data_IF_950040809080
#
_entry.id   IF_950040809080
#
_cell.length_a   1.000
_cell.length_b   1.000
_cell.length_c   1.000
_cell.angle_alpha   90.00
_cell.angle_beta   90.00
_cell.angle_gamma   90.00
#
_symmetry.space_group_name_H-M   'P 1'
#
loop_
_entity.id
_entity.type
_entity.pdbx_description
1 polymer ?
#
# COMPACT_ATOMS: atom_id res chain seq x y z
N UNK A 1 -52.83 -4.54 -22.10
CA UNK A 1 -52.06 -5.22 -21.26
C UNK A 1 -51.46 -5.85 -21.30
N UNK A 2 -50.34 -6.07 -22.09
CA UNK A 2 -49.43 -6.88 -21.81
C UNK A 2 -48.26 -6.17 -21.77
N UNK A 3 -47.89 -4.98 -21.69
CA UNK A 3 -47.25 -4.60 -21.46
C UNK A 3 -45.90 -3.92 -19.85
N UNK A 4 -47.26 -3.86 -18.84
CA UNK A 4 -47.52 -4.39 -17.71
C UNK A 4 -46.57 -5.34 -17.20
N UNK A 5 -46.99 -6.60 -18.04
CA UNK A 5 -46.48 -7.96 -17.22
C UNK A 5 -45.23 -8.33 -17.66
N UNK A 6 -44.53 -6.83 -18.60
CA UNK A 6 -42.99 -7.25 -18.51
C UNK A 6 -42.13 -6.45 -18.23
N UNK A 7 -42.86 -4.91 -18.00
CA UNK A 7 -42.03 -4.50 -16.84
C UNK A 7 -41.69 -4.88 -15.30
N UNK A 8 -42.51 -5.49 -14.55
CA UNK A 8 -42.40 -6.00 -13.15
C UNK A 8 -40.87 -6.99 -13.74
N UNK A 9 -41.11 -7.85 -14.14
CA UNK A 9 -39.60 -8.53 -13.95
C UNK A 9 -38.52 -7.68 -14.16
N UNK A 10 -38.22 -6.51 -15.19
CA UNK A 10 -37.51 -6.35 -15.89
C UNK A 10 -37.08 -4.82 -14.45
N UNK A 11 -37.94 -4.53 -13.86
CA UNK A 11 -37.75 -4.16 -12.66
C UNK A 11 -36.99 -4.22 -11.18
N UNK A 12 -38.13 -5.90 -11.19
CA UNK A 12 -37.10 -6.56 -10.33
C UNK A 12 -35.48 -7.08 -10.51
N UNK A 13 -35.38 -7.45 -11.98
CA UNK A 13 -34.12 -7.59 -11.89
C UNK A 13 -33.12 -6.59 -11.83
N UNK A 14 -33.73 -5.16 -12.68
CA UNK A 14 -32.30 -4.01 -12.23
C UNK A 14 -32.69 -3.87 -10.94
N UNK A 15 -33.27 -4.01 -10.03
CA UNK A 15 -33.15 -4.03 -8.71
C UNK A 15 -32.62 -4.77 -7.82
N UNK A 16 -32.48 -5.60 -8.44
CA UNK A 16 -31.41 -7.02 -7.99
C UNK A 16 -29.66 -6.28 -8.00
N UNK A 17 -30.03 -6.08 -9.44
CA UNK A 17 -28.80 -5.92 -10.02
C UNK A 17 -27.93 -4.28 -9.55
N UNK A 18 -28.94 -3.24 -8.75
CA UNK A 18 -28.97 -2.30 -8.26
C UNK A 18 -28.23 -2.89 -7.26
N UNK A 19 -28.85 -3.70 -6.14
CA UNK A 19 -28.46 -4.61 -5.02
C UNK A 19 -27.38 -4.84 -4.82
N UNK A 20 -27.13 -5.98 -5.61
CA UNK A 20 -25.75 -6.78 -5.86
C UNK A 20 -24.44 -5.36 -6.57
N UNK A 21 -24.37 -4.47 -7.09
CA UNK A 21 -23.86 -3.49 -7.52
C UNK A 21 -23.51 -2.96 -6.15
N UNK A 22 -24.30 -2.32 -5.25
CA UNK A 22 -24.17 -1.29 -3.87
C UNK A 22 -23.75 -1.93 -2.87
N UNK A 23 -24.26 -3.50 -2.64
CA UNK A 23 -23.32 -4.16 -1.92
C UNK A 23 -22.62 -4.93 -2.53
N UNK A 24 -21.65 -5.04 -3.55
CA UNK A 24 -20.49 -5.18 -3.78
C UNK A 24 -19.30 -4.14 -4.00
N UNK A 25 -20.04 -3.07 -3.77
CA UNK A 25 -19.30 -1.37 -3.51
C UNK A 25 -19.18 -1.17 -1.81
N UNK A 26 -20.00 -1.64 -1.18
CA UNK A 26 -20.34 -1.50 0.51
C UNK A 26 -18.94 -2.77 0.83
N UNK A 27 -18.96 -4.10 0.32
CA UNK A 27 -17.96 -4.56 0.35
C UNK A 27 -16.26 -5.03 0.28
N UNK A 28 -16.47 -3.90 -1.05
CA UNK A 28 -15.18 -3.77 -1.98
C UNK A 28 -14.39 -2.13 -1.32
N UNK A 29 -15.06 -1.21 -0.83
CA UNK A 29 -14.71 -0.37 -0.04
C UNK A 29 -15.75 0.18 1.37
N UNK A 30 -15.77 -0.33 2.19
CA UNK A 30 -15.97 -0.23 3.57
C UNK A 30 -15.96 1.09 3.80
N UNK A 31 -16.99 1.84 4.57
CA UNK A 31 -17.18 3.40 4.92
C UNK A 31 -16.13 3.38 5.86
N UNK A 32 -15.84 2.95 6.85
CA UNK A 32 -14.81 2.76 7.42
C UNK A 32 -13.31 3.41 7.10
N UNK A 33 -13.24 2.84 5.41
CA UNK A 33 -11.99 3.31 4.71
C UNK A 33 -12.09 4.84 4.72
N UNK A 34 -13.30 5.48 4.43
CA UNK A 34 -13.40 6.42 3.68
C UNK A 34 -13.66 7.57 4.56
N UNK A 35 -13.46 7.26 6.26
CA UNK A 35 -13.23 8.31 7.13
C UNK A 35 -11.93 8.30 7.82
N UNK A 36 -11.04 7.32 7.71
CA UNK A 36 -10.08 7.55 8.23
C UNK A 36 -8.93 8.88 7.68
N UNK A 37 -8.35 9.40 8.42
CA UNK A 37 -7.79 10.48 8.35
C UNK A 37 -6.19 10.25 7.90
N UNK A 38 -5.81 10.96 6.61
CA UNK A 38 -4.51 11.34 6.73
C UNK A 38 -3.79 12.52 7.94
N UNK A 39 -2.80 11.77 8.23
CA UNK A 39 -2.22 12.59 9.43
C UNK A 39 -0.79 12.49 8.60
N UNK A 40 0.01 12.05 7.89
CA UNK A 40 0.86 12.56 7.34
C UNK A 40 1.37 13.91 6.68
N UNK A 41 2.58 14.18 6.30
CA UNK A 41 3.29 15.53 6.27
C UNK A 41 2.79 16.18 5.05
N UNK A 42 2.32 17.91 5.42
CA UNK A 42 1.71 18.62 4.04
C UNK A 42 2.79 18.57 3.04
N UNK A 43 2.40 18.58 2.00
CA UNK A 43 2.69 18.84 0.37
C UNK A 43 4.26 19.48 0.55
N UNK A 44 3.98 20.45 0.66
CA UNK A 44 4.92 21.95 0.92
C UNK A 44 6.66 20.89 1.90
N UNK A 45 6.01 20.19 3.07
CA UNK A 45 6.72 19.97 3.79
C UNK A 45 7.40 18.15 3.41
N UNK A 46 6.40 17.66 2.61
CA UNK A 46 7.36 16.90 2.20
C UNK A 46 8.34 16.90 1.35
N UNK A 47 7.88 18.27 -0.23
CA UNK A 47 8.35 18.47 -0.95
C UNK A 47 10.01 19.16 -0.56
N UNK A 48 10.26 19.78 0.76
CA UNK A 48 10.85 20.29 1.35
C UNK A 48 12.13 19.08 1.59
N UNK A 49 11.56 18.16 2.29
CA UNK A 49 12.71 16.98 2.54
C UNK A 49 12.87 16.47 1.30
N UNK A 50 11.84 16.00 0.66
CA UNK A 50 12.10 15.15 -0.78
C UNK A 50 13.77 16.10 -1.34
N UNK A 51 13.78 17.54 -1.69
CA UNK A 51 14.67 18.35 -2.10
C UNK A 51 16.07 18.56 -1.12
N UNK A 52 15.49 18.51 0.02
CA UNK A 52 16.95 18.02 1.44
C UNK A 52 17.60 16.68 0.66
N UNK A 53 17.02 15.49 0.83
CA UNK A 53 17.48 14.36 0.45
C UNK A 53 18.26 14.03 -0.81
N UNK A 54 17.57 14.79 -2.37
CA UNK A 54 17.54 14.31 -3.34
C UNK A 54 19.41 15.55 -3.56
N UNK A 55 19.43 16.25 -2.50
CA UNK A 55 20.75 16.99 -2.71
C UNK A 55 22.22 16.45 -1.63
N UNK A 56 21.62 15.06 -0.88
CA UNK A 56 22.30 14.57 -0.92
C UNK A 56 23.47 13.90 -1.65
N UNK A 57 24.75 13.59 -1.60
CA UNK A 57 26.02 13.03 -2.46
C UNK A 57 25.77 11.34 -2.48
N UNK A 58 25.94 10.75 -0.59
CA UNK A 58 25.09 9.68 -0.56
C UNK A 58 23.90 9.35 0.00
N UNK A 59 22.91 8.61 -0.08
CA UNK A 59 21.90 7.89 0.11
C UNK A 59 21.76 6.46 0.74
N UNK A 60 21.40 6.17 1.86
CA UNK A 60 21.28 4.65 2.13
C UNK A 60 19.56 4.61 1.55
N UNK A 61 19.67 3.69 1.24
CA UNK A 61 18.18 3.27 1.16
C UNK A 61 17.60 1.71 1.36
N UNK A 62 16.12 1.57 2.08
CA UNK A 62 15.78 0.63 1.83
C UNK A 62 15.12 0.00 0.92
N UNK A 63 14.55 -1.21 0.69
CA UNK A 63 13.36 -1.63 0.02
C UNK A 63 13.10 -2.55 0.89
N UNK A 64 11.80 -2.35 1.82
CA UNK A 64 11.31 -3.38 2.61
C UNK A 64 9.89 -3.61 2.15
N UNK A 65 9.59 -5.38 2.00
CA UNK A 65 8.29 -5.59 1.50
C UNK A 65 7.73 -6.33 2.39
N UNK A 66 6.47 -6.54 1.47
CA UNK A 66 5.76 -8.18 1.90
C UNK A 66 5.40 -8.89 0.89
N UNK A 67 5.26 -10.02 0.64
CA UNK A 67 4.68 -10.81 -0.10
C UNK A 67 3.92 -12.31 0.20
N UNK A 68 3.16 -12.33 0.09
CA UNK A 68 2.74 -13.53 0.30
C UNK A 68 2.70 -14.66 -1.51
N UNK A 69 2.62 -14.72 -2.50
CA UNK A 69 2.76 -15.47 -3.32
C UNK A 69 4.14 -14.86 -4.61
N UNK A 70 5.14 -13.97 -4.00
CA UNK A 70 6.40 -13.82 -4.30
C UNK A 70 6.14 -12.64 -5.84
N UNK A 71 5.11 -12.42 -6.23
CA UNK A 71 4.38 -11.04 -6.83
C UNK A 71 5.26 -9.94 -6.52
N UNK A 72 5.49 -9.25 -5.40
CA UNK A 72 6.06 -8.07 -4.69
C UNK A 72 7.11 -8.57 -4.28
N UNK A 73 7.65 -9.51 -4.10
CA UNK A 73 9.10 -9.92 -3.80
C UNK A 73 9.98 -9.72 -5.28
N UNK A 74 9.58 -10.19 -6.32
CA UNK A 74 9.81 -9.89 -7.68
C UNK A 74 10.08 -9.00 -8.03
N UNK A 75 9.15 -7.95 -7.75
CA UNK A 75 9.45 -6.26 -8.13
C UNK A 75 10.32 -5.88 -7.08
N UNK A 76 10.50 -5.89 -5.42
CA UNK A 76 11.70 -5.30 -4.83
C UNK A 76 12.43 -5.85 -4.60
N UNK A 77 13.01 -7.35 -5.36
CA UNK A 77 14.54 -7.82 -5.70
C UNK A 77 14.80 -6.75 -7.07
N UNK A 78 13.88 -6.43 -7.72
CA UNK A 78 14.48 -5.64 -9.44
C UNK A 78 14.67 -4.16 -8.54
N UNK A 79 13.62 -3.58 -8.20
CA UNK A 79 14.24 -2.27 -7.54
C UNK A 79 15.23 -2.39 -6.67
N UNK A 80 15.20 -3.00 -5.72
CA UNK A 80 16.85 -3.48 -4.72
C UNK A 80 17.77 -3.45 -5.55
N UNK A 81 17.81 -3.94 -6.75
CA UNK A 81 18.97 -4.12 -7.53
C UNK A 81 19.40 -3.23 -8.44
N UNK A 82 18.39 -2.40 -8.74
CA UNK A 82 18.59 -1.45 -9.88
C UNK A 82 19.27 -0.14 -9.20
N UNK A 83 19.03 0.05 -7.65
CA UNK A 83 19.12 1.63 -7.03
C UNK A 83 20.52 0.99 -6.27
N UNK A 84 21.42 0.08 -5.95
CA UNK A 84 22.03 -0.86 -4.60
C UNK A 84 21.28 -0.70 -3.53
N UNK A 85 20.17 -0.77 -3.21
CA UNK A 85 19.49 -0.49 -2.17
C UNK A 85 19.51 -1.85 -1.13
N UNK A 86 19.70 -1.39 0.07
CA UNK A 86 19.27 -2.79 0.89
C UNK A 86 17.84 -3.59 1.14
N UNK A 87 17.47 -4.68 0.94
CA UNK A 87 16.22 -5.36 0.73
C UNK A 87 15.87 -5.80 1.99
N UNK A 88 14.99 -5.87 2.29
CA UNK A 88 14.03 -6.72 3.50
C UNK A 88 12.50 -7.50 3.48
N UNK A 89 12.69 -8.39 4.17
CA UNK A 89 11.59 -8.93 4.06
C UNK A 89 10.56 -8.98 4.99
N UNK A 90 9.34 -8.61 5.46
CA UNK A 90 8.86 -7.77 6.17
C UNK A 90 7.48 -9.45 6.27
N UNK A 91 7.56 -9.89 7.43
CA UNK A 91 6.89 -11.28 7.69
C UNK A 91 5.88 -11.79 8.93
N UNK A 92 5.06 -11.93 8.28
CA UNK A 92 4.56 -12.02 10.37
C UNK A 92 5.07 -13.28 10.84
N UNK A 93 4.92 -13.29 12.34
CA UNK A 93 5.66 -14.58 13.26
C UNK A 93 4.76 -15.42 13.27
N UNK A 94 3.67 -15.71 12.73
CA UNK A 94 2.47 -16.37 12.49
C UNK A 94 2.33 -16.69 11.24
N UNK A 95 2.49 -17.94 10.60
CA UNK A 95 1.89 -17.84 9.06
C UNK A 95 0.67 -17.85 8.83
N UNK A 96 -0.10 -17.23 7.78
CA UNK A 96 -1.92 -17.07 7.55
C UNK A 96 -1.97 -18.44 6.99
N UNK A 97 -2.94 -19.56 8.25
CA UNK A 97 -3.70 -20.32 7.45
C UNK A 97 -4.52 -20.07 6.58
N UNK A 98 -5.05 -19.27 6.55
CA UNK A 98 -6.37 -19.08 5.58
C UNK A 98 -6.10 -17.25 5.59
N UNK A 99 -5.32 -17.14 4.26
CA UNK A 99 -5.07 -15.87 4.33
C UNK A 99 -6.15 -14.70 3.77
N UNK A 100 -7.03 -15.66 2.86
CA UNK A 100 -8.48 -14.72 2.42
C UNK A 100 -9.11 -14.31 4.00
N UNK A 101 -9.74 -14.68 4.82
CA UNK A 101 -10.21 -14.86 6.26
C UNK A 101 -9.77 -13.73 6.94
N UNK A 102 -8.53 -14.35 7.05
CA UNK A 102 -7.88 -13.81 7.97
C UNK A 102 -7.48 -12.32 8.05
N UNK A 103 -6.10 -11.93 6.44
CA UNK A 103 -6.25 -10.60 6.02
C UNK A 103 -7.35 -9.77 5.73
N UNK A 104 -8.48 -10.35 5.81
CA UNK A 104 -9.89 -9.50 5.82
C UNK A 104 -10.05 -8.79 7.26
N UNK A 105 -10.10 -9.88 7.76
CA UNK A 105 -10.63 -9.69 9.99
C UNK A 105 -9.78 -8.73 9.93
N UNK A 106 -7.98 -8.87 9.91
CA UNK A 106 -7.09 -7.96 10.41
C UNK A 106 -7.75 -6.83 9.52
N UNK A 107 -7.40 -6.32 8.95
CA UNK A 107 -7.78 -5.02 8.29
C UNK A 107 -9.09 -4.35 8.87
N UNK A 108 -10.20 -5.26 8.68
CA UNK A 108 -11.79 -4.47 8.81
C UNK A 108 -11.37 -4.50 10.61
N UNK A 109 -10.77 -5.06 11.70
CA UNK A 109 -10.80 -4.98 12.96
C UNK A 109 -9.35 -3.88 12.79
N UNK A 110 -8.72 -3.12 12.52
CA UNK A 110 -7.35 -2.14 12.21
C UNK A 110 -6.64 -2.52 13.22
N UNK A 111 -6.06 -4.30 12.84
CA UNK A 111 -5.33 -5.36 13.71
C UNK A 111 -3.97 -4.64 13.79
N UNK A 112 -2.73 -5.48 14.25
CA UNK A 112 -1.27 -5.26 14.32
C UNK A 112 -0.64 -6.54 14.77
N UNK A 113 -0.48 -7.02 13.55
CA UNK A 113 -0.09 -8.22 13.35
C UNK A 113 1.28 -8.66 13.60
N UNK A 114 2.07 -9.27 14.74
CA UNK A 114 3.61 -9.49 15.45
C UNK A 114 4.47 -9.39 14.00
N UNK A 115 5.43 -8.69 13.63
CA UNK A 115 6.47 -9.34 12.63
C UNK A 115 7.47 -10.19 13.18
N UNK A 116 7.89 -11.31 12.84
CA UNK A 116 8.98 -12.34 12.30
C UNK A 116 10.35 -11.45 12.49
N UNK A 117 10.75 -10.11 12.39
CA UNK A 117 11.94 -9.71 12.09
C UNK A 117 12.03 -7.94 12.54
N UNK A 118 13.15 -7.61 12.72
CA UNK A 118 12.94 -6.01 12.51
C UNK A 118 14.29 -5.71 11.50
N UNK A 119 14.23 -4.54 10.94
CA UNK A 119 15.54 -3.66 10.37
C UNK A 119 16.35 -3.18 11.37
N UNK A 120 18.00 -3.82 11.09
CA UNK A 120 18.77 -2.90 12.30
C UNK A 120 19.30 -1.79 11.79
N UNK A 121 19.48 -1.17 12.41
CA UNK A 121 20.05 0.17 11.86
C UNK A 121 18.81 1.24 11.66
N UNK A 122 17.62 1.45 11.68
CA UNK A 122 16.84 1.33 10.59
C UNK A 122 17.06 3.25 10.50
N UNK A 123 17.22 4.30 11.39
CA UNK A 123 18.10 5.22 11.42
C UNK A 123 18.80 5.93 10.27
N UNK A 124 19.59 4.65 10.04
CA UNK A 124 20.65 5.32 8.74
C UNK A 124 19.85 5.27 7.60
N UNK A 125 18.59 4.90 7.16
CA UNK A 125 18.00 5.02 5.95
C UNK A 125 17.53 6.40 5.78
N UNK A 126 17.60 7.32 4.59
CA UNK A 126 16.97 8.59 4.51
C UNK A 126 15.56 8.03 3.68
N UNK A 127 15.41 6.85 2.45
CA UNK A 127 14.77 6.81 1.70
C UNK A 127 14.06 4.79 2.60
N UNK A 128 13.23 5.51 2.24
CA UNK A 128 11.69 3.62 2.56
C UNK A 128 11.11 3.57 1.65
N UNK A 129 11.35 2.51 0.52
CA UNK A 129 10.26 2.19 0.00
C UNK A 129 9.43 0.78 0.38
N UNK A 130 8.27 0.65 0.74
CA UNK A 130 7.93 0.17 1.26
C UNK A 130 6.43 -0.99 0.18
N UNK A 131 6.95 -2.07 0.18
CA UNK A 131 6.29 -2.82 -0.69
C UNK A 131 4.90 -3.72 -0.51
N UNK A 132 4.12 -4.00 -0.97
CA UNK A 132 3.20 -5.00 -0.59
C UNK A 132 1.84 -5.73 -1.69
N UNK A 133 1.21 -6.56 -1.42
CA UNK A 133 0.30 -6.93 -2.66
C UNK A 133 -0.93 -5.76 -2.31
N UNK A 134 -2.04 -5.28 -2.89
CA UNK A 134 -3.03 -5.10 -2.19
C UNK A 134 -4.08 -6.25 -1.90
N UNK A 135 -4.46 -5.94 -0.54
CA UNK A 135 -5.49 -7.22 0.16
C UNK A 135 -6.64 -6.39 0.07
N UNK A 136 -7.59 -6.63 -0.46
CA UNK A 136 -9.11 -6.18 0.00
C UNK A 136 -9.48 -4.64 -0.20
N UNK A 137 -8.45 -4.02 -1.37
CA UNK A 137 -8.82 -2.09 -1.75
C UNK A 137 -8.29 -1.37 -0.57
N UNK A 138 -7.38 -2.41 0.45
CA UNK A 138 -6.32 -1.82 1.11
C UNK A 138 -4.90 -2.63 1.69
N UNK A 139 -3.97 -1.36 2.42
CA UNK A 139 -2.75 -2.12 2.88
C UNK A 139 -3.03 -3.39 3.63
N UNK A 140 -2.04 -4.00 3.19
CA UNK A 140 -1.88 -5.46 4.64
C UNK A 140 -1.68 -4.63 6.03
N UNK A 141 -2.55 -5.26 6.65
CA UNK A 141 -2.39 -5.18 8.16
C UNK A 141 -0.67 -4.79 8.90
N UNK A 142 0.31 -5.78 7.82
CA UNK A 142 1.35 -6.41 8.66
C UNK A 142 2.12 -4.96 8.14
N UNK A 143 1.88 -4.02 7.14
CA UNK A 143 2.58 -3.48 6.88
C UNK A 143 2.38 -2.14 7.60
N UNK A 144 0.90 -1.78 8.20
CA UNK A 144 0.93 -0.66 9.26
C UNK A 144 1.13 -1.14 10.60
N UNK A 145 1.80 -2.65 11.03
CA UNK A 145 2.48 -2.70 11.90
C UNK A 145 4.16 -2.34 11.82
N UNK A 146 4.24 -2.50 10.86
CA UNK A 146 6.03 -2.23 10.11
C UNK A 146 6.39 -0.31 10.05
N UNK A 147 4.99 0.05 9.44
CA UNK A 147 5.21 1.63 9.80
C UNK A 147 5.23 2.12 10.97
N UNK A 148 4.44 1.26 12.25
CA UNK A 148 4.09 2.10 13.62
C UNK A 148 5.25 1.02 14.34
N UNK A 149 5.99 0.21 14.11
CA UNK A 149 7.01 -0.10 14.40
C UNK A 149 8.71 0.61 14.68
N UNK A 150 8.89 1.74 14.23
CA UNK A 150 9.94 2.74 14.47
C UNK A 150 9.65 4.06 13.92
N UNK A 151 10.49 5.11 14.59
CA UNK A 151 10.51 6.52 14.56
C UNK A 151 11.14 6.13 12.69
N UNK A 152 10.39 6.80 12.07
CA UNK A 152 10.40 6.61 10.57
C UNK A 152 10.57 8.91 10.27
N UNK A 153 10.60 9.79 11.56
CA UNK A 153 10.41 11.02 11.14
C UNK A 153 11.59 11.51 10.66
N UNK A 154 11.42 12.25 9.40
CA UNK A 154 12.90 12.78 8.98
C UNK A 154 13.18 12.04 7.57
N UNK A 155 12.27 10.52 7.39
CA UNK A 155 12.63 9.62 6.27
C UNK A 155 11.41 10.11 5.42
N UNK A 156 12.00 9.85 4.20
CA UNK A 156 11.23 9.30 2.64
C UNK A 156 10.35 8.40 2.31
N UNK A 157 9.17 8.19 2.61
CA UNK A 157 8.07 6.94 2.44
C UNK A 157 7.52 6.69 1.02
N UNK A 158 8.32 5.53 0.56
CA UNK A 158 7.48 5.91 -0.94
C UNK A 158 6.99 4.16 -1.27
N UNK A 159 6.02 4.33 -0.54
CA UNK A 159 4.68 2.80 -1.51
C UNK A 159 4.92 2.40 -2.90
N UNK A 160 5.20 1.51 -2.78
CA UNK A 160 4.12 0.73 -4.23
C UNK A 160 3.63 -1.06 -3.40
N UNK A 161 2.87 -1.32 -4.73
CA UNK A 161 1.92 -2.23 -4.46
C UNK A 161 2.00 -2.53 -5.52
N UNK A 162 1.90 -4.45 -5.94
CA UNK A 162 1.45 -5.16 -7.42
C UNK A 162 0.12 -5.68 -6.60
N UNK A 163 -0.69 -5.87 -7.59
CA UNK A 163 -2.04 -6.10 -7.90
C UNK A 163 -2.46 -6.74 -9.02
N UNK A 164 -3.43 -7.50 -8.49
CA UNK A 164 -4.61 -8.35 -10.42
C UNK A 164 -5.63 -7.27 -10.76
N UNK A 165 -5.16 -5.80 -10.06
CA UNK A 165 -5.85 -4.76 -11.34
C UNK A 165 -6.50 -3.39 -10.26
N UNK A 166 -6.25 -3.76 -9.21
CA UNK A 166 -6.60 -2.55 -8.16
C UNK A 166 -5.81 -1.38 -8.33
N UNK A 167 -5.77 -0.43 -8.19
CA UNK A 167 -5.16 0.85 -7.57
C UNK A 167 -4.51 0.79 -6.58
N UNK A 168 -2.96 1.36 -6.50
CA UNK A 168 -2.59 1.78 -5.23
C UNK A 168 -3.29 3.03 -4.25
N UNK A 169 -3.99 3.87 -4.94
CA UNK A 169 -5.17 4.80 -4.77
C UNK A 169 -5.84 4.67 -3.66
N UNK A 170 -6.34 3.09 -4.19
CA UNK A 170 -7.56 2.63 -3.68
C UNK A 170 -6.76 2.02 -1.58
N UNK A 171 -5.56 1.88 -1.43
CA UNK A 171 -4.89 1.63 -0.57
C UNK A 171 -4.56 2.66 0.45
N UNK A 172 -4.21 3.67 -0.26
CA UNK A 172 -4.49 4.85 0.24
C UNK A 172 -4.05 5.66 1.92
N UNK A 173 -5.67 5.15 1.66
CA UNK A 173 -6.32 5.53 3.46
C UNK A 173 -6.34 4.97 4.33
N UNK A 174 -5.76 3.30 4.03
CA UNK A 174 -5.23 2.78 5.21
C UNK A 174 -3.95 3.09 5.57
N UNK A 175 -2.87 3.01 4.41
CA UNK A 175 -1.29 3.19 4.63
C UNK A 175 -0.98 4.30 5.41
N UNK A 176 -2.38 5.45 5.10
CA UNK A 176 -1.77 6.88 5.38
C UNK A 176 -2.50 6.69 6.89
N UNK A 177 -3.18 6.33 7.32
CA UNK A 177 -3.68 6.06 9.03
C UNK A 177 -2.51 5.81 9.90
N UNK A 178 -1.12 5.18 9.32
CA UNK A 178 -0.07 4.63 10.05
C UNK A 178 0.92 5.37 9.78
N UNK A 179 0.60 6.76 9.08
CA UNK A 179 1.95 7.61 7.99
C UNK A 179 1.71 8.93 9.43
N UNK A 180 1.13 9.11 10.41
CA UNK A 180 1.27 9.96 11.45
C UNK A 180 2.27 11.01 11.31
N UNK A 181 2.53 12.27 10.82
CA UNK A 181 3.83 12.98 10.67
C UNK A 181 5.29 12.45 9.66
N UNK A 182 4.85 11.49 8.66
CA UNK A 182 5.89 10.77 7.78
C UNK A 182 5.72 11.35 6.61
N UNK A 183 6.88 11.66 5.70
CA UNK A 183 6.72 12.19 4.35
C UNK A 183 6.35 10.94 3.51
N UNK A 184 5.08 11.38 2.91
CA UNK A 184 4.79 9.87 1.89
C UNK A 184 4.81 9.99 0.82
N UNK A 185 5.29 10.19 -0.31
CA UNK A 185 5.63 10.44 -1.54
C UNK A 185 5.68 9.34 -2.67
N UNK A 186 5.53 9.92 -3.88
CA UNK A 186 5.68 9.11 -5.11
C UNK A 186 5.29 7.62 -5.58
N UNK A 187 3.90 7.42 -4.48
CA UNK A 187 3.36 5.90 -4.33
C UNK A 187 3.01 5.26 -5.93
N UNK A 188 3.01 4.15 -6.41
CA UNK A 188 3.44 3.45 -7.40
C UNK A 188 2.64 2.00 -7.44
N UNK A 189 1.27 1.89 -8.41
CA UNK A 189 1.00 0.20 -8.37
C UNK A 189 2.01 -0.36 -9.49
N UNK A 190 2.83 -1.37 -9.35
CA UNK A 190 3.77 -1.82 -10.03
C UNK A 190 3.17 -3.18 -10.84
N UNK A 191 3.09 -3.56 -12.19
CA UNK A 191 2.51 -4.74 -12.65
C UNK A 191 3.49 -5.45 -13.82
N UNK A 192 4.77 -4.36 -13.57
CA UNK A 192 5.90 -5.26 -14.32
C UNK A 192 7.03 -4.53 -14.04
N UNK A 193 8.29 -4.85 -14.04
CA UNK A 193 9.05 -4.65 -13.30
C UNK A 193 9.92 -3.63 -14.22
N UNK A 194 9.76 -3.77 -15.73
CA UNK A 194 10.01 -2.56 -16.77
C UNK A 194 9.54 -1.25 -16.70
N UNK A 195 8.98 -0.98 -15.69
CA UNK A 195 7.90 0.03 -14.93
C UNK A 195 8.86 0.71 -14.01
N UNK A 196 9.86 0.34 -13.59
CA UNK A 196 10.95 0.87 -12.32
C UNK A 196 11.69 1.81 -12.63
N UNK A 197 12.22 1.69 -13.95
CA UNK A 197 13.44 2.91 -14.02
C UNK A 197 12.45 4.37 -14.50
N UNK A 198 11.32 4.12 -15.11
CA UNK A 198 10.59 5.41 -15.34
C UNK A 198 10.22 5.82 -14.24
N UNK A 199 9.68 5.06 -13.18
CA UNK A 199 8.84 5.51 -11.96
C UNK A 199 10.59 5.83 -11.20
N UNK A 200 11.14 5.58 -10.94
CA UNK A 200 12.96 6.07 -10.27
C UNK A 200 12.71 7.34 -10.69
N UNK A 201 12.58 7.77 -12.03
CA UNK A 201 12.89 9.16 -12.90
C UNK A 201 11.92 10.30 -12.56
N UNK A 202 11.19 9.15 -12.29
CA UNK A 202 9.60 10.30 -11.92
C UNK A 202 10.13 11.06 -10.34
N UNK A 203 10.58 10.11 -9.86
CA UNK A 203 10.59 10.62 -8.03
C UNK A 203 11.66 11.81 -8.28
N UNK A 204 12.34 12.14 -8.86
CA UNK A 204 13.59 13.08 -9.14
C UNK A 204 14.71 13.28 -7.53
N UNK A 205 14.76 11.97 -7.23
CA UNK A 205 15.61 11.47 -6.09
C UNK A 205 17.26 11.77 -6.63
N UNK A 206 17.90 11.61 -7.60
CA UNK A 206 18.95 11.30 -7.92
C UNK A 206 18.77 9.64 -7.70
N UNK A 207 18.73 8.72 -8.02
CA UNK A 207 19.13 7.09 -7.60
C UNK A 207 19.69 6.70 -8.52
#
# INVERSE_FOLDING_TARGET
>A
MRKKKIIIPIVIIAAIAIIAVVGYNIYRYPASFRSLTDESLGEEEVTALRNEIAALEEKDILVAYFSHSGTTRGVAAALSSEIDADLFEISPKEEYSNVYTQSNSEIRRNARPALSAAVDNMEKYEIIFIGYPVWWHATPALINTFLESYDLTGKLIIPFCTSGGSDIDETMPTFLNSCKGLAVYGQRRISETSQISGWLDDLQLNL
#
